data_IF_121859309471
#
_entry.id   IF_121859309471
#
_cell.length_a   1.000
_cell.length_b   1.000
_cell.length_c   1.000
_cell.angle_alpha   90.00
_cell.angle_beta   90.00
_cell.angle_gamma   90.00
#
_symmetry.space_group_name_H-M   'P 1'
#
loop_
_entity.id
_entity.type
_entity.pdbx_description
1 polymer ?
#
# COMPACT_ATOMS: atom_id res chain seq x y z
N UNK A 1 32.14 -2.95 7.30
CA UNK A 1 31.04 -3.18 8.27
C UNK A 1 30.89 -4.67 7.69
N UNK A 2 31.50 -5.80 8.74
CA UNK A 2 31.14 -7.38 7.86
C UNK A 2 29.66 -7.31 7.42
N UNK A 3 29.52 -7.76 6.06
CA UNK A 3 27.65 -7.97 6.10
C UNK A 3 27.22 -9.22 6.95
N UNK A 4 26.05 -8.32 7.70
CA UNK A 4 25.18 -9.10 8.61
C UNK A 4 25.09 -10.75 7.96
N UNK A 5 25.29 -11.65 8.82
CA UNK A 5 24.95 -13.05 8.53
C UNK A 5 23.52 -13.59 8.32
N UNK A 6 22.40 -12.96 8.67
CA UNK A 6 21.38 -13.22 8.44
C UNK A 6 20.77 -11.71 8.07
N UNK A 7 20.21 -11.44 6.70
CA UNK A 7 19.51 -10.51 6.12
C UNK A 7 18.12 -10.57 5.13
N UNK A 8 17.45 -9.44 5.07
CA UNK A 8 16.54 -9.18 3.61
C UNK A 8 16.75 -8.69 3.01
N UNK A 9 16.91 -8.68 1.53
CA UNK A 9 17.09 -7.92 0.56
C UNK A 9 15.89 -7.90 -0.60
N UNK A 10 15.35 -6.85 -0.65
CA UNK A 10 15.15 -5.83 -1.94
C UNK A 10 15.61 -5.37 -2.65
N UNK A 11 15.93 -5.81 -3.80
CA UNK A 11 16.50 -4.66 -5.08
C UNK A 11 15.32 -5.00 -6.44
N UNK A 12 15.37 -3.41 -6.70
CA UNK A 12 14.82 -3.64 -8.08
C UNK A 12 14.60 -2.70 -9.22
N UNK A 13 15.28 -3.11 -10.33
CA UNK A 13 15.73 -2.11 -11.54
C UNK A 13 14.96 -2.72 -12.60
N UNK A 14 13.82 -1.87 -13.03
CA UNK A 14 13.19 -1.88 -14.62
C UNK A 14 12.78 -0.50 -15.20
N UNK A 15 13.85 -0.61 -16.25
CA UNK A 15 13.33 1.17 -17.40
C UNK A 15 14.20 2.06 -15.84
N UNK A 16 13.44 2.89 -15.64
CA UNK A 16 13.30 4.25 -14.57
C UNK A 16 13.17 3.57 -13.55
N UNK A 17 12.78 2.46 -12.71
CA UNK A 17 11.84 1.77 -11.43
C UNK A 17 13.28 1.03 -11.31
N UNK A 18 13.55 1.63 -9.70
CA UNK A 18 14.95 1.02 -9.12
C UNK A 18 14.32 1.14 -7.79
N UNK A 19 14.55 0.12 -7.22
CA UNK A 19 14.44 -0.05 -5.21
C UNK A 19 15.08 -0.83 -5.04
N UNK A 20 15.67 -0.77 -3.94
CA UNK A 20 16.50 -1.45 -2.46
C UNK A 20 15.78 -1.41 -1.55
N UNK A 21 15.73 -2.54 -0.62
CA UNK A 21 15.08 -2.64 0.65
C UNK A 21 15.96 -3.53 1.72
N UNK A 22 17.04 -3.21 1.91
CA UNK A 22 18.25 -4.30 2.69
C UNK A 22 17.14 -4.33 4.38
N UNK A 23 17.23 -4.96 4.90
CA UNK A 23 17.48 -5.11 6.41
C UNK A 23 18.55 -6.49 6.77
N UNK A 24 19.51 -5.95 7.55
CA UNK A 24 20.58 -6.96 8.31
C UNK A 24 19.71 -7.07 9.64
N UNK A 25 20.00 -8.37 9.82
CA UNK A 25 19.79 -9.35 11.13
C UNK A 25 20.94 -9.77 12.06
N UNK A 26 20.59 -9.07 13.15
CA UNK A 26 21.40 -9.35 14.53
C UNK A 26 20.71 -9.61 15.22
N UNK A 27 21.58 -10.02 16.90
CA UNK A 27 20.94 -10.83 17.78
C UNK A 27 19.95 -9.65 18.87
N UNK A 28 19.73 -8.53 18.76
CA UNK A 28 18.72 -7.87 19.16
C UNK A 28 17.59 -7.06 18.02
N UNK A 29 17.78 -7.51 17.04
CA UNK A 29 16.85 -7.46 15.90
C UNK A 29 15.19 -7.87 16.14
N UNK A 30 14.38 -7.52 16.44
CA UNK A 30 13.37 -8.30 16.80
C UNK A 30 12.22 -8.61 15.90
N UNK A 31 11.21 -9.50 16.14
CA UNK A 31 10.72 -9.49 14.84
C UNK A 31 9.37 -8.87 14.28
N UNK A 32 9.14 -8.34 14.89
CA UNK A 32 8.05 -7.21 15.05
C UNK A 32 8.74 -6.06 13.71
N UNK A 33 9.93 -5.72 13.90
CA UNK A 33 11.04 -4.91 13.09
C UNK A 33 11.30 -5.67 11.45
N UNK A 34 11.60 -7.19 11.52
CA UNK A 34 11.61 -7.99 10.27
C UNK A 34 10.20 -7.67 9.80
N UNK A 35 8.84 -8.23 10.49
CA UNK A 35 7.65 -7.92 9.84
C UNK A 35 7.43 -6.37 9.30
N UNK A 36 7.52 -5.23 9.93
CA UNK A 36 7.61 -3.98 9.34
C UNK A 36 8.06 -3.94 8.50
N UNK A 37 9.31 -4.29 8.20
CA UNK A 37 10.36 -4.54 6.96
C UNK A 37 9.21 -4.69 5.59
N UNK A 38 8.96 -6.08 5.90
CA UNK A 38 8.33 -6.99 5.14
C UNK A 38 7.02 -5.80 4.49
N UNK A 39 6.42 -5.23 5.19
CA UNK A 39 4.99 -5.18 5.16
C UNK A 39 5.87 -3.60 4.13
N UNK A 40 7.06 -3.08 4.31
CA UNK A 40 7.31 -1.74 3.45
C UNK A 40 7.50 -2.15 2.54
N UNK A 41 8.10 -3.92 2.17
CA UNK A 41 8.14 -4.26 0.83
C UNK A 41 7.03 -4.58 -0.25
N UNK A 42 6.16 -5.13 0.70
CA UNK A 42 5.09 -5.56 0.52
C UNK A 42 4.23 -3.99 -0.37
N UNK A 43 4.14 -3.41 0.12
CA UNK A 43 3.48 -1.82 -0.79
C UNK A 43 4.32 -1.02 -1.69
N UNK A 44 5.87 -1.32 -1.64
CA UNK A 44 6.36 -0.97 -2.81
C UNK A 44 5.78 -1.57 -3.79
N UNK A 45 6.07 -3.20 -3.77
CA UNK A 45 5.79 -4.08 -5.43
C UNK A 45 4.38 -4.14 -5.41
N UNK A 46 3.28 -3.91 -4.44
CA UNK A 46 1.50 -3.57 -4.60
C UNK A 46 1.33 -2.33 -5.51
N UNK A 47 1.63 -1.19 -5.51
CA UNK A 47 1.81 -0.10 -5.87
C UNK A 47 2.56 -0.08 -7.20
N UNK A 48 3.15 -0.41 -7.59
CA UNK A 48 4.03 -0.70 -8.77
C UNK A 48 3.07 -1.52 -9.90
N UNK A 49 2.81 -2.89 -8.93
CA UNK A 49 1.93 -4.02 -9.98
C UNK A 49 1.14 -3.35 -10.73
N UNK A 50 0.14 -2.01 -10.18
CA UNK A 50 -0.94 -1.36 -10.78
C UNK A 50 -0.36 -0.53 -11.81
N UNK A 51 0.59 0.17 -11.84
CA UNK A 51 0.99 0.93 -12.33
C UNK A 51 1.75 0.18 -13.37
N UNK A 52 2.59 -0.92 -13.60
CA UNK A 52 2.67 -1.36 -14.57
C UNK A 52 1.73 -2.06 -15.37
N UNK A 53 0.37 -2.39 -14.94
CA UNK A 53 -0.73 -2.99 -15.61
C UNK A 53 -1.62 -1.59 -16.02
N UNK A 54 -0.85 -0.43 -15.53
CA UNK A 54 -1.62 0.60 -16.36
C UNK A 54 -2.59 0.72 -15.82
N UNK A 55 -3.01 0.51 -14.47
CA UNK A 55 -4.56 0.56 -13.91
C UNK A 55 -4.71 2.07 -12.86
N UNK A 56 -5.77 2.95 -13.49
CA UNK A 56 -5.51 3.61 -12.85
C UNK A 56 -6.17 4.38 -11.56
N UNK A 57 -5.01 3.83 -11.14
CA UNK A 57 -6.12 3.88 -9.27
C UNK A 57 -6.37 4.69 -8.43
N UNK A 58 -5.84 5.89 -9.21
CA UNK A 58 -5.88 7.53 -8.76
C UNK A 58 -7.76 7.33 -8.69
N UNK A 59 -8.44 6.74 -10.26
CA UNK A 59 -9.80 6.97 -10.48
C UNK A 59 -10.78 6.30 -9.19
N UNK A 60 -9.92 4.82 -9.03
CA UNK A 60 -10.99 4.05 -8.01
C UNK A 60 -10.00 4.33 -6.72
N UNK A 61 -9.44 5.17 -6.03
CA UNK A 61 -9.18 5.65 -5.22
C UNK A 61 -10.40 6.28 -4.50
N UNK A 62 -10.61 7.82 -5.93
CA UNK A 62 -11.28 8.76 -5.29
C UNK A 62 -12.85 7.94 -5.54
N UNK A 63 -12.97 7.27 -6.29
CA UNK A 63 -14.47 6.38 -6.18
C UNK A 63 -14.81 5.95 -4.89
N UNK A 64 -13.70 5.45 -4.26
CA UNK A 64 -13.54 4.49 -3.09
C UNK A 64 -13.50 5.86 -1.73
N UNK A 65 -13.52 6.77 -1.84
CA UNK A 65 -13.56 7.94 -0.85
C UNK A 65 -14.72 8.34 -1.36
N UNK A 66 -15.40 8.59 -1.70
CA UNK A 66 -16.95 9.14 -2.40
C UNK A 66 -17.81 8.26 -1.45
N UNK A 67 -17.84 6.60 -2.11
CA UNK A 67 -18.61 5.56 -1.73
C UNK A 67 -18.86 5.36 0.11
N UNK A 68 -17.30 5.22 0.70
CA UNK A 68 -17.29 5.75 1.77
C UNK A 68 -17.50 7.11 2.30
N UNK A 69 -17.68 8.18 1.93
CA UNK A 69 -17.62 9.54 2.76
C UNK A 69 -18.85 9.42 3.82
N UNK A 70 -18.76 9.77 4.73
CA UNK A 70 -19.93 9.70 5.95
C UNK A 70 -19.99 8.55 6.46
N UNK A 71 -19.13 7.38 6.11
CA UNK A 71 -18.96 6.28 6.80
C UNK A 71 -18.53 5.91 8.22
N UNK A 72 -19.17 5.59 9.11
CA UNK A 72 -18.32 4.99 10.38
C UNK A 72 -17.79 3.59 10.03
N UNK A 73 -16.51 3.26 11.17
CA UNK A 73 -15.71 2.29 11.06
C UNK A 73 -16.88 0.87 11.70
N UNK A 74 -17.49 0.05 10.99
CA UNK A 74 -18.09 -0.71 11.81
C UNK A 74 -18.46 -1.99 10.83
N UNK A 75 -18.88 -2.86 11.20
CA UNK A 75 -19.18 -4.04 9.84
C UNK A 75 -20.19 -3.93 9.09
N UNK A 76 -21.70 -3.22 9.84
CA UNK A 76 -22.57 -2.94 9.50
C UNK A 76 -22.49 -2.37 8.16
N UNK A 77 -21.88 -0.83 8.38
CA UNK A 77 -21.36 0.29 7.68
C UNK A 77 -20.40 -0.48 6.32
N UNK A 78 -19.32 -1.71 6.71
CA UNK A 78 -18.42 -2.18 5.66
C UNK A 78 -19.57 -2.83 4.64
N UNK A 79 -20.36 -3.44 5.48
CA UNK A 79 -21.26 -4.31 4.27
C UNK A 79 -22.21 -3.40 3.60
N UNK A 80 -22.91 -2.18 4.16
CA UNK A 80 -23.40 -1.17 3.46
C UNK A 80 -22.76 -0.80 2.51
N UNK A 81 -21.35 -0.11 2.54
CA UNK A 81 -20.59 0.22 1.50
C UNK A 81 -19.90 -0.69 0.21
N UNK A 82 -20.13 -1.70 0.60
CA UNK A 82 -19.61 -3.14 -0.02
C UNK A 82 -20.87 -3.41 -1.32
N UNK A 83 -22.20 -3.33 -0.55
CA UNK A 83 -23.08 -3.09 -1.36
C UNK A 83 -23.80 -2.18 -2.07
N UNK A 84 -23.26 -1.14 -1.77
CA UNK A 84 -23.08 0.27 -2.50
C UNK A 84 -22.09 0.25 -3.99
N UNK A 85 -20.88 -0.95 -3.63
CA UNK A 85 -20.31 -0.95 -4.67
C UNK A 85 -21.02 -1.93 -6.18
N UNK A 86 -22.13 -2.11 -6.06
CA UNK A 86 -23.13 -2.88 -6.69
C UNK A 86 -23.81 -1.65 -7.77
N UNK A 87 -23.37 -0.76 -8.04
CA UNK A 87 -23.94 0.29 -8.72
C UNK A 87 -23.65 0.81 -10.03
N UNK A 88 -24.05 1.05 -11.61
CA UNK A 88 -23.99 1.73 -12.45
C UNK A 88 -22.62 2.61 -12.86
N UNK A 89 -22.82 3.54 -11.62
CA UNK A 89 -21.59 4.29 -11.16
C UNK A 89 -19.90 3.40 -11.49
N UNK A 90 -20.02 2.76 -10.39
CA UNK A 90 -19.06 1.65 -9.90
C UNK A 90 -18.59 0.95 -11.63
N UNK A 91 -19.45 0.77 -12.29
CA UNK A 91 -19.01 -0.38 -13.65
C UNK A 91 -18.20 0.67 -14.26
N UNK A 92 -18.85 1.86 -14.58
CA UNK A 92 -18.08 3.18 -15.30
C UNK A 92 -16.55 3.34 -14.88
N UNK A 93 -16.76 3.52 -14.15
CA UNK A 93 -15.01 4.09 -13.54
C UNK A 93 -14.80 2.61 -13.47
N UNK A 94 -14.47 2.10 -13.22
CA UNK A 94 -13.78 0.25 -13.46
C UNK A 94 -13.42 0.32 -14.92
N UNK A 95 -14.50 0.28 -15.72
CA UNK A 95 -14.61 0.50 -17.72
C UNK A 95 -13.51 1.98 -18.12
N UNK A 96 -13.17 2.69 -17.24
CA UNK A 96 -12.72 3.68 -17.14
C UNK A 96 -11.33 3.84 -16.88
N UNK A 97 -10.90 2.68 -15.86
CA UNK A 97 -9.80 3.04 -14.87
C UNK A 97 -8.94 1.45 -15.50
N UNK A 98 -9.42 0.92 -16.47
CA UNK A 98 -8.73 -0.15 -16.80
C UNK A 98 -8.96 -1.47 -17.34
N UNK A 99 -8.87 -2.27 -18.79
CA UNK A 99 -9.17 -2.49 -20.25
C UNK A 99 -9.68 -4.00 -18.98
N UNK A 100 -10.97 -4.41 -20.19
CA UNK A 100 -11.64 -5.71 -19.61
C UNK A 100 -10.63 -6.69 -19.06
N UNK A 101 -9.67 -6.89 -19.32
CA UNK A 101 -8.91 -8.41 -19.41
C UNK A 101 -8.19 -8.22 -17.65
N UNK A 102 -7.83 -6.47 -17.52
CA UNK A 102 -7.53 -6.21 -16.14
C UNK A 102 -8.38 -5.77 -15.08
N UNK A 103 -10.01 -6.30 -15.49
CA UNK A 103 -11.29 -5.92 -14.75
C UNK A 103 -11.07 -6.64 -13.61
N UNK A 104 -11.01 -7.95 -13.22
CA UNK A 104 -10.89 -8.86 -11.87
C UNK A 104 -9.79 -7.85 -11.05
N UNK A 105 -8.56 -7.61 -11.59
CA UNK A 105 -7.38 -6.80 -10.86
C UNK A 105 -8.23 -5.58 -10.30
N UNK A 106 -8.28 -4.72 -10.64
CA UNK A 106 -9.43 -3.66 -10.78
C UNK A 106 -10.29 -3.84 -9.48
N UNK A 107 -11.69 -4.04 -10.21
CA UNK A 107 -12.18 -5.01 -9.00
C UNK A 107 -11.68 -5.03 -7.41
N UNK A 108 -10.31 -6.25 -7.68
CA UNK A 108 -10.25 -6.76 -6.24
C UNK A 108 -9.33 -5.29 -5.81
N UNK A 109 -8.82 -4.48 -6.36
CA UNK A 109 -8.03 -3.15 -5.96
C UNK A 109 -9.34 -1.99 -5.22
N UNK A 110 -10.35 -1.62 -6.32
CA UNK A 110 -11.56 -0.92 -5.83
C UNK A 110 -11.69 -1.96 -4.00
N UNK A 111 -12.36 -2.80 -4.26
CA UNK A 111 -12.79 -3.60 -2.97
C UNK A 111 -11.49 -3.09 -1.68
N UNK A 112 -10.66 -3.89 -1.59
CA UNK A 112 -9.52 -3.43 -0.92
C UNK A 112 -9.49 -1.66 -0.04
N UNK A 113 -9.41 -0.94 -1.40
CA UNK A 113 -9.55 0.33 -1.35
C UNK A 113 -10.59 0.88 -0.03
N UNK A 114 -12.09 0.48 -0.71
CA UNK A 114 -13.09 0.50 0.32
C UNK A 114 -12.89 0.05 1.90
N UNK A 115 -12.69 -1.07 1.71
CA UNK A 115 -12.31 -2.11 3.02
C UNK A 115 -11.60 -0.85 3.90
N UNK A 116 -10.24 -0.76 3.11
CA UNK A 116 -9.10 0.24 3.98
C UNK A 116 -9.81 1.32 4.35
N UNK A 117 -10.31 2.34 3.29
CA UNK A 117 -10.98 3.51 3.66
C UNK A 117 -12.22 3.54 4.85
N UNK A 118 -12.74 2.76 4.64
CA UNK A 118 -13.75 2.66 6.02
C UNK A 118 -13.23 2.12 7.47
N UNK A 119 -11.76 2.00 7.03
CA UNK A 119 -10.97 1.79 8.78
C UNK A 119 -10.61 0.47 8.65
N UNK A 120 -10.54 -0.20 8.10
CA UNK A 120 -10.10 -1.90 8.33
C UNK A 120 -9.19 -2.23 7.39
N UNK A 121 -7.75 -2.64 7.77
CA UNK A 121 -6.69 -2.98 7.29
C UNK A 121 -7.04 -4.75 7.22
N UNK A 122 -6.98 -5.09 5.83
CA UNK A 122 -6.97 -6.23 5.42
C UNK A 122 -5.67 -6.88 5.55
N UNK A 123 -4.65 -6.68 5.15
CA UNK A 123 -3.28 -6.92 5.49
C UNK A 123 -2.14 -5.97 6.56
N UNK A 124 -1.18 -6.61 6.96
CA UNK A 124 0.20 -6.16 7.79
C UNK A 124 0.62 -4.69 7.07
N UNK A 125 0.25 -3.86 7.27
CA UNK A 125 0.95 -2.35 6.55
C UNK A 125 1.96 -2.05 7.71
N UNK A 126 2.53 -1.21 7.59
CA UNK A 126 3.79 -0.39 8.34
C UNK A 126 2.87 1.10 9.32
N UNK A 127 1.71 1.61 8.96
CA UNK A 127 0.67 1.67 9.60
C UNK A 127 0.65 1.58 10.94
N UNK A 128 -0.21 0.12 10.76
CA UNK A 128 -0.49 -1.03 11.92
C UNK A 128 0.64 -1.22 12.77
N UNK A 129 1.75 -1.46 12.02
CA UNK A 129 2.71 -2.00 13.09
C UNK A 129 3.16 -0.93 13.84
N UNK A 130 3.63 -0.20 13.12
CA UNK A 130 3.90 1.47 14.30
C UNK A 130 3.12 1.82 15.27
N UNK A 131 2.08 1.67 15.20
CA UNK A 131 0.83 1.82 15.98
C UNK A 131 0.41 0.67 17.23
N UNK A 132 0.88 -0.14 16.70
CA UNK A 132 1.21 -1.51 17.77
C UNK A 132 2.61 -1.21 18.85
N UNK A 133 3.63 -1.25 17.65
CA UNK A 133 4.83 -1.15 18.17
C UNK A 133 5.53 0.59 17.78
N UNK A 134 5.51 1.34 19.17
CA UNK A 134 5.64 2.73 18.95
C UNK A 134 6.98 2.96 18.81
N UNK A 135 7.99 1.35 19.02
CA UNK A 135 9.28 2.06 18.79
C UNK A 135 10.22 1.78 17.23
N UNK A 136 9.03 1.62 16.55
CA UNK A 136 9.23 1.08 15.01
C UNK A 136 9.11 2.64 14.41
N UNK A 137 10.04 3.12 13.40
CA UNK A 137 9.76 4.70 13.30
C UNK A 137 9.18 4.35 12.21
N UNK A 138 8.07 5.52 11.72
CA UNK A 138 7.02 5.58 10.44
C UNK A 138 7.84 6.02 9.43
N UNK A 139 7.39 5.64 8.27
CA UNK A 139 8.95 6.13 6.99
C UNK A 139 8.49 7.43 7.03
N UNK A 140 9.70 8.72 6.98
CA UNK A 140 9.35 9.57 6.84
C UNK A 140 9.40 9.88 5.78
N UNK A 141 8.28 10.71 5.37
CA UNK A 141 7.55 11.36 3.56
C UNK A 141 8.82 11.62 3.15
N UNK A 142 8.91 11.83 1.70
CA UNK A 142 10.34 11.99 0.80
C UNK A 142 10.17 13.43 0.90
N UNK A 143 11.17 14.19 1.87
CA UNK A 143 11.25 15.12 2.02
C UNK A 143 12.37 15.54 1.58
N UNK A 144 11.89 16.82 0.52
CA UNK A 144 13.09 17.23 -0.50
C UNK A 144 14.55 17.94 0.02
N UNK A 145 15.19 16.34 -0.76
CA UNK A 145 16.82 16.56 -0.81
C UNK A 145 17.25 17.55 -0.17
N UNK A 146 17.59 18.06 0.56
CA UNK A 146 18.38 19.38 1.17
C UNK A 146 19.37 19.28 0.21
N UNK A 147 19.89 20.57 0.08
CA UNK A 147 21.01 21.60 -0.93
C UNK A 147 21.93 20.94 -0.02
N UNK A 148 23.19 20.20 -0.75
CA UNK A 148 24.42 19.92 0.22
C UNK A 148 24.85 21.17 -0.19
N UNK A 149 24.95 21.62 1.06
CA UNK A 149 26.55 22.66 1.26
C UNK A 149 27.66 22.20 0.54
N UNK A 150 28.02 22.75 -0.32
CA UNK A 150 29.88 22.82 -0.67
C UNK A 150 30.24 23.41 0.30
N UNK A 151 31.18 22.73 1.05
CA UNK A 151 32.39 22.90 1.43
C UNK A 151 33.63 23.13 0.29
#
# INVERSE_FOLDING_TARGET
>A
MDEPEEHIDFMAKYRDWVSIKRLGIHSDTKPEEVVHHLASIRSTIERKSYTFLSIKTELLDEHARSLCAGTRKNYTSLATTINRMANPETKRVLESAASRELMPIAEAYLLGRVVNTVGFDTEINQTMMSKIFPGLKPPRAPGRLGKSKKE
#
